data_IF_883262994224
#
_entry.id   IF_883262994224
#
_cell.length_a   1.000
_cell.length_b   1.000
_cell.length_c   1.000
_cell.angle_alpha   90.00
_cell.angle_beta   90.00
_cell.angle_gamma   90.00
#
_symmetry.space_group_name_H-M   'P 1'
#
loop_
_entity.id
_entity.type
_entity.pdbx_description
1 polymer ?
#
# COMPACT_ATOMS: atom_id res chain seq x y z
N UNK A 1 -44.31 20.74 32.75
CA UNK A 1 -43.15 21.43 32.05
C UNK A 1 -42.38 20.56 31.65
N UNK A 2 -41.84 19.79 30.59
CA UNK A 2 -40.71 18.80 30.09
C UNK A 2 -39.23 19.67 29.87
N UNK A 3 -38.15 19.36 30.34
CA UNK A 3 -37.01 20.14 30.22
C UNK A 3 -36.49 19.86 28.62
N UNK A 4 -36.02 20.89 28.05
CA UNK A 4 -36.00 20.96 26.07
C UNK A 4 -34.71 20.46 25.69
N UNK A 5 -34.84 19.29 25.13
CA UNK A 5 -33.31 18.83 23.74
C UNK A 5 -32.79 19.62 23.72
N UNK A 6 -31.45 19.69 24.09
CA UNK A 6 -30.43 20.49 23.51
C UNK A 6 -30.07 19.99 22.49
N UNK A 7 -30.21 20.30 20.98
CA UNK A 7 -29.39 20.07 19.75
C UNK A 7 -28.46 20.17 19.54
N UNK A 8 -27.67 18.65 19.66
CA UNK A 8 -25.93 18.98 19.15
C UNK A 8 -25.92 19.74 17.96
N UNK A 9 -24.70 20.70 18.05
CA UNK A 9 -24.92 21.08 16.45
C UNK A 9 -23.92 19.96 16.13
N UNK A 10 -23.37 20.54 14.62
CA UNK A 10 -23.07 19.48 13.29
C UNK A 10 -21.64 19.22 14.04
N UNK A 11 -20.99 17.99 13.66
CA UNK A 11 -19.56 17.38 14.05
C UNK A 11 -18.79 18.49 13.56
N UNK A 12 -18.07 18.79 14.38
CA UNK A 12 -16.55 19.73 13.94
C UNK A 12 -15.97 19.36 12.94
N UNK A 13 -15.88 19.72 11.61
CA UNK A 13 -14.56 19.28 10.58
C UNK A 13 -13.46 19.66 11.66
N UNK A 14 -13.28 17.72 11.80
CA UNK A 14 -11.44 17.41 12.18
C UNK A 14 -10.83 17.69 10.91
N UNK A 15 -9.58 18.52 11.60
CA UNK A 15 -8.61 18.90 10.55
C UNK A 15 -7.97 17.82 10.24
N UNK A 16 -7.88 17.35 8.77
CA UNK A 16 -7.29 15.98 8.18
C UNK A 16 -5.90 16.68 8.18
N UNK A 17 -5.26 15.46 8.73
CA UNK A 17 -3.48 15.33 8.79
C UNK A 17 -2.81 15.62 7.93
N UNK A 18 -1.98 16.74 7.46
CA UNK A 18 -1.78 17.40 5.78
C UNK A 18 -0.56 16.33 6.08
N UNK A 19 -0.66 15.64 4.33
CA UNK A 19 0.46 14.91 3.62
C UNK A 19 1.45 15.43 3.13
N UNK A 20 2.77 14.79 3.55
CA UNK A 20 3.83 15.93 3.02
C UNK A 20 3.65 15.52 1.98
N UNK A 21 4.95 15.91 1.46
CA UNK A 21 5.20 16.04 -0.24
C UNK A 21 5.81 14.69 -0.84
N UNK A 22 6.73 14.46 0.31
CA UNK A 22 6.98 12.60 0.29
C UNK A 22 5.92 11.69 0.09
N UNK A 23 5.07 11.51 1.46
CA UNK A 23 3.96 10.95 1.51
C UNK A 23 3.01 10.88 -0.34
N UNK A 24 3.09 11.88 -0.77
CA UNK A 24 2.09 12.52 -1.72
C UNK A 24 2.73 11.61 -2.48
N UNK A 25 3.72 11.68 -3.61
CA UNK A 25 4.68 10.98 -4.10
C UNK A 25 4.73 9.61 -4.03
N UNK A 26 4.71 8.84 -2.84
CA UNK A 26 4.36 7.49 -2.84
C UNK A 26 2.98 7.18 -2.69
N UNK A 27 2.15 8.22 -2.67
CA UNK A 27 0.56 7.29 -2.80
C UNK A 27 0.50 7.78 -4.87
N UNK A 28 1.29 8.46 -4.97
CA UNK A 28 0.54 8.86 -6.46
C UNK A 28 1.84 7.63 -7.35
N UNK A 29 2.92 7.24 -6.75
CA UNK A 29 3.57 6.16 -7.50
C UNK A 29 2.45 4.82 -7.33
N UNK A 30 2.33 4.22 -6.10
CA UNK A 30 1.26 3.41 -5.82
C UNK A 30 -0.32 3.00 -6.73
N UNK A 31 -0.62 4.32 -7.49
CA UNK A 31 -1.71 4.57 -7.92
C UNK A 31 -1.88 4.68 -9.25
N UNK A 32 -0.48 4.95 -9.58
CA UNK A 32 0.29 4.76 -11.25
C UNK A 32 0.37 3.15 -11.45
N UNK A 33 0.98 2.43 -10.47
CA UNK A 33 1.30 1.18 -11.01
C UNK A 33 -0.07 0.34 -10.66
N UNK A 34 -1.27 0.49 -9.58
CA UNK A 34 -2.20 -0.09 -9.10
C UNK A 34 -2.67 -0.21 -10.96
N UNK A 35 -2.72 0.94 -11.39
CA UNK A 35 -4.01 1.05 -13.17
C UNK A 35 -3.62 -0.61 -13.54
N UNK A 36 -2.50 -0.55 -13.47
CA UNK A 36 -2.14 -2.14 -14.44
C UNK A 36 -2.46 -3.13 -13.86
N UNK A 37 -2.12 -2.94 -12.31
CA UNK A 37 -2.58 -4.61 -11.47
C UNK A 37 -4.18 -5.17 -11.78
N UNK A 38 -4.60 -3.82 -11.69
CA UNK A 38 -6.27 -3.87 -11.72
C UNK A 38 -6.54 -4.20 -12.93
N UNK A 39 -6.27 -3.78 -13.73
CA UNK A 39 -6.50 -4.39 -15.69
C UNK A 39 -6.18 -5.85 -15.48
N UNK A 40 -4.61 -6.27 -14.80
CA UNK A 40 -4.13 -7.48 -15.05
C UNK A 40 -5.10 -8.76 -14.19
N UNK A 41 -5.48 -8.04 -13.06
CA UNK A 41 -6.53 -8.71 -12.09
C UNK A 41 -7.87 -9.20 -12.79
N UNK A 42 -8.33 -8.33 -13.34
CA UNK A 42 -9.23 -8.79 -14.22
C UNK A 42 -9.31 -9.55 -15.28
N UNK A 43 -8.25 -9.78 -16.06
CA UNK A 43 -8.07 -10.52 -16.84
C UNK A 43 -7.87 -11.91 -16.80
N UNK A 44 -7.19 -12.10 -14.90
CA UNK A 44 -6.94 -13.16 -14.70
C UNK A 44 -7.63 -14.43 -14.52
N UNK A 45 -8.78 -14.65 -14.96
CA UNK A 45 -10.20 -15.46 -14.85
C UNK A 45 -9.79 -15.90 -16.56
N UNK A 46 -9.47 -15.50 -17.13
CA UNK A 46 -9.34 -15.75 -18.77
C UNK A 46 -7.71 -16.71 -18.77
N UNK A 47 -6.59 -16.14 -17.87
CA UNK A 47 -5.71 -16.59 -18.10
C UNK A 47 -5.26 -18.34 -17.25
N UNK A 48 -6.14 -18.69 -16.32
CA UNK A 48 -6.63 -19.71 -16.22
C UNK A 48 -6.41 -20.98 -17.20
N UNK A 49 -6.73 -20.42 -18.73
CA UNK A 49 -7.02 -21.15 -19.96
C UNK A 49 -6.40 -21.54 -20.34
N UNK A 50 -5.24 -20.37 -20.57
CA UNK A 50 -4.00 -20.26 -21.27
C UNK A 50 -3.08 -20.85 -21.31
N UNK A 51 -1.99 -21.31 -22.55
CA UNK A 51 -1.30 -22.55 -22.38
C UNK A 51 -0.13 -22.06 -21.41
N UNK A 52 0.03 -20.30 -21.45
CA UNK A 52 1.41 -19.87 -21.02
C UNK A 52 0.80 -20.24 -19.26
N UNK A 53 1.87 -20.26 -18.38
CA UNK A 53 1.81 -20.84 -17.07
C UNK A 53 1.03 -19.46 -16.36
N UNK A 54 0.40 -19.98 -15.41
CA UNK A 54 -0.20 -18.77 -13.89
C UNK A 54 0.93 -17.70 -13.43
N UNK A 55 2.17 -19.00 -13.26
CA UNK A 55 3.93 -17.97 -13.02
C UNK A 55 4.12 -17.05 -13.53
N UNK A 56 4.24 -17.52 -14.92
CA UNK A 56 4.37 -15.97 -16.30
C UNK A 56 3.77 -15.05 -16.00
N UNK A 57 2.19 -15.05 -15.73
CA UNK A 57 1.57 -14.37 -15.90
C UNK A 57 2.13 -13.16 -14.66
N UNK A 58 2.19 -13.59 -13.31
CA UNK A 58 2.12 -13.16 -12.35
C UNK A 58 3.60 -12.39 -12.27
N UNK A 59 4.74 -12.75 -12.87
CA UNK A 59 6.12 -12.22 -13.10
C UNK A 59 6.01 -11.12 -13.94
N UNK A 60 5.10 -11.16 -14.87
CA UNK A 60 5.01 -9.60 -15.55
C UNK A 60 4.08 -9.07 -15.16
N UNK A 61 2.87 -9.22 -14.67
CA UNK A 61 2.33 -8.16 -14.26
C UNK A 61 3.01 -7.36 -13.03
N UNK A 62 4.36 -8.10 -12.13
CA UNK A 62 4.94 -7.21 -10.88
C UNK A 62 6.27 -6.86 -11.39
N UNK A 63 6.79 -7.28 -12.66
CA UNK A 63 7.95 -6.44 -13.13
C UNK A 63 7.73 -5.10 -13.59
N UNK A 64 6.45 -5.15 -14.59
CA UNK A 64 5.69 -4.11 -14.59
C UNK A 64 5.08 -3.27 -13.66
N UNK A 65 4.77 -3.61 -12.32
CA UNK A 65 4.33 -2.92 -11.38
C UNK A 65 5.65 -1.61 -11.24
N UNK A 66 6.87 -2.78 -10.88
CA UNK A 66 8.11 -2.30 -10.49
C UNK A 66 8.55 -1.35 -11.36
N UNK A 67 8.58 -1.35 -12.38
CA UNK A 67 8.96 -0.57 -13.45
C UNK A 67 8.20 0.88 -13.26
N UNK A 68 6.78 1.14 -12.89
CA UNK A 68 6.29 2.04 -12.78
C UNK A 68 6.29 2.71 -11.64
N UNK A 69 6.63 1.76 -10.63
CA UNK A 69 7.25 2.18 -9.54
C UNK A 69 8.59 2.75 -9.61
N UNK A 70 9.23 2.64 -9.83
CA UNK A 70 10.75 2.82 -10.12
C UNK A 70 10.88 4.32 -10.75
N UNK A 71 9.67 4.28 -12.35
CA UNK A 71 9.48 5.50 -13.01
C UNK A 71 9.10 6.60 -12.23
N UNK A 72 8.04 6.36 -11.20
CA UNK A 72 7.47 8.22 -10.54
C UNK A 72 7.93 8.06 -10.03
N UNK A 73 8.81 7.14 -8.68
CA UNK A 73 9.62 7.65 -7.60
C UNK A 73 10.85 8.59 -8.20
N UNK A 74 11.62 7.35 -8.98
CA UNK A 74 12.82 8.56 -9.32
C UNK A 74 12.47 9.52 -10.28
N UNK A 75 11.72 9.92 -10.75
CA UNK A 75 11.63 10.76 -11.35
C UNK A 75 11.17 12.30 -10.29
N UNK A 76 10.97 12.25 -9.66
CA UNK A 76 11.06 13.49 -8.17
C UNK A 76 11.76 13.17 -7.31
N UNK A 77 12.74 12.57 -7.19
CA UNK A 77 13.76 12.12 -5.67
C UNK A 77 14.98 11.31 -7.25
N UNK A 78 15.71 11.89 -8.39
CA UNK A 78 16.54 10.89 -8.66
C UNK A 78 17.27 10.48 -8.33
N UNK A 79 18.16 11.09 -7.33
CA UNK A 79 18.75 10.90 -6.19
C UNK A 79 19.05 9.41 -5.52
N UNK A 80 17.73 9.74 -5.05
CA UNK A 80 17.07 8.61 -4.10
C UNK A 80 18.01 6.93 -4.83
N UNK A 81 18.18 6.39 -3.43
CA UNK A 81 18.29 4.23 -3.84
C UNK A 81 16.98 3.84 -4.11
N UNK A 82 16.99 2.46 -4.79
CA UNK A 82 15.63 2.11 -4.98
C UNK A 82 16.39 0.31 -5.08
N UNK A 83 15.22 -0.34 -3.92
CA UNK A 83 15.49 -1.31 -3.94
C UNK A 83 14.00 -1.76 -3.70
N UNK A 84 13.85 -2.66 -5.08
CA UNK A 84 12.42 -3.43 -5.64
C UNK A 84 12.76 -5.13 -5.00
N UNK A 85 11.65 -5.63 -5.25
CA UNK A 85 11.18 -7.43 -5.00
C UNK A 85 12.42 -7.94 -6.31
N UNK A 86 11.91 -7.59 -7.70
CA UNK A 86 11.87 -8.26 -8.85
C UNK A 86 13.10 -7.65 -9.30
N UNK A 87 13.37 -6.50 -9.00
CA UNK A 87 15.26 -5.89 -9.81
C UNK A 87 16.08 -6.13 -8.70
N UNK A 88 16.92 -5.46 -10.00
CA UNK A 88 18.29 -5.01 -9.06
C UNK A 88 18.34 -3.94 -8.63
N UNK A 89 19.22 -3.78 -7.32
CA UNK A 89 19.03 -2.46 -6.58
C UNK A 89 19.82 -1.80 -7.63
N UNK A 90 19.20 -0.17 -7.01
CA UNK A 90 19.45 0.89 -7.81
C UNK A 90 20.60 1.81 -6.45
N UNK A 91 21.86 1.57 -6.71
CA UNK A 91 22.40 2.69 -5.48
C UNK A 91 22.42 4.35 -5.55
N UNK A 92 21.77 4.97 -4.84
CA UNK A 92 21.66 6.48 -4.66
C UNK A 92 22.54 7.09 -3.91
N UNK A 93 22.40 8.11 -3.19
CA UNK A 93 22.88 9.10 -2.34
C UNK A 93 23.93 8.48 -1.46
N UNK A 94 23.32 7.31 -1.22
CA UNK A 94 23.93 6.69 0.42
C UNK A 94 22.98 6.41 1.35
N UNK A 95 21.71 7.60 1.29
CA UNK A 95 21.16 8.01 2.76
C UNK A 95 20.04 7.61 2.49
N UNK A 96 19.50 8.60 1.30
CA UNK A 96 18.15 7.64 1.10
C UNK A 96 17.48 6.61 0.10
N UNK A 97 16.25 5.51 0.46
CA UNK A 97 15.94 4.73 -0.53
C UNK A 97 14.53 3.94 -0.32
N UNK A 98 14.33 4.08 -1.26
CA UNK A 98 12.77 3.57 -1.61
C UNK A 98 13.26 2.27 -1.28
N UNK A 99 11.98 1.23 -1.27
CA UNK A 99 12.02 0.09 -0.61
C UNK A 99 10.29 -0.32 -1.14
N UNK A 100 10.61 -0.83 -2.02
CA UNK A 100 8.93 -1.58 -2.51
C UNK A 100 8.92 -2.51 -2.76
N UNK A 101 7.49 -3.45 -2.63
CA UNK A 101 6.72 -4.60 -3.05
C UNK A 101 5.73 -4.18 -3.75
N UNK A 102 5.86 -4.24 -5.62
CA UNK A 102 4.79 -4.12 -6.45
C UNK A 102 3.58 -4.93 -6.09
N UNK A 103 3.54 -6.60 -6.08
CA UNK A 103 2.65 -7.03 -5.34
C UNK A 103 2.84 -8.09 -4.15
N UNK A 104 2.47 -7.44 -2.71
CA UNK A 104 2.26 -8.30 -1.70
C UNK A 104 0.85 -8.98 -1.88
N UNK A 105 0.89 -10.49 -1.82
CA UNK A 105 -0.19 -11.43 -2.21
C UNK A 105 0.09 -11.77 -3.77
N UNK A 106 0.81 -12.00 -4.25
CA UNK A 106 1.48 -12.77 -5.62
C UNK A 106 0.31 -14.70 -5.99
N UNK A 107 0.18 -14.89 -4.93
CA UNK A 107 -0.40 -15.90 -4.88
C UNK A 107 -2.47 -15.54 -4.49
N UNK A 108 -2.87 -14.54 -4.11
CA UNK A 108 -4.12 -14.53 -4.03
C UNK A 108 -4.16 -13.63 -5.60
N UNK A 109 -3.55 -13.24 -5.77
CA UNK A 109 -3.44 -12.25 -7.25
C UNK A 109 -3.77 -13.82 -8.54
N UNK A 110 -2.93 -14.62 -8.49
CA UNK A 110 -2.95 -15.28 -9.38
C UNK A 110 -4.64 -15.96 -9.06
N UNK A 111 -4.74 -16.34 -7.98
CA UNK A 111 -6.45 -17.23 -7.71
C UNK A 111 -7.76 -16.12 -7.77
N UNK A 112 -7.38 -15.21 -8.33
CA UNK A 112 -8.56 -14.66 -8.30
C UNK A 112 -9.31 -13.67 -6.88
N UNK A 113 -8.04 -13.92 -6.01
CA UNK A 113 -8.43 -13.59 -4.31
C UNK A 113 -8.15 -12.15 -4.37
N UNK A 114 -9.50 -10.98 -3.78
CA UNK A 114 -9.01 -9.68 -4.10
C UNK A 114 -8.31 -9.01 -2.43
N UNK A 115 -6.98 -9.62 -2.63
CA UNK A 115 -6.55 -9.59 -1.55
C UNK A 115 -4.97 -9.19 -1.83
N UNK A 116 -4.36 -8.43 -2.43
CA UNK A 116 -3.29 -8.15 -3.11
C UNK A 116 -2.86 -5.97 -2.34
N UNK A 117 -1.34 -5.94 -2.42
CA UNK A 117 -1.24 -4.77 -2.48
C UNK A 117 0.22 -4.12 -2.98
N UNK A 118 0.25 -2.89 -2.90
CA UNK A 118 1.29 -2.11 -3.44
C UNK A 118 1.94 -1.84 -1.78
N UNK A 119 3.26 -2.20 -1.95
CA UNK A 119 3.96 -1.92 -0.23
C UNK A 119 5.04 -0.96 -1.18
N UNK A 120 5.59 0.53 -0.51
CA UNK A 120 6.30 1.27 -0.72
C UNK A 120 7.03 1.98 0.94
N UNK A 121 7.89 1.78 1.17
CA UNK A 121 8.48 2.67 2.31
C UNK A 121 9.81 3.53 1.63
N UNK A 122 9.94 4.61 2.35
CA UNK A 122 11.29 5.20 2.64
C UNK A 122 12.25 5.07 3.70
N UNK A 123 13.51 4.69 3.21
CA UNK A 123 14.61 4.32 4.36
C UNK A 123 15.58 6.02 4.39
N UNK A 124 15.96 6.26 5.37
CA UNK A 124 17.28 7.45 5.84
C UNK A 124 17.62 7.17 6.76
N UNK A 125 19.16 6.96 6.49
CA UNK A 125 20.27 6.48 7.06
C UNK A 125 20.04 5.15 7.66
N UNK A 126 19.18 4.51 7.18
CA UNK A 126 18.60 3.07 8.30
C UNK A 126 17.66 2.94 8.61
N UNK A 127 16.75 3.87 8.52
CA UNK A 127 15.62 4.01 9.32
C UNK A 127 14.58 4.21 8.55
N UNK A 128 13.19 3.43 8.45
CA UNK A 128 11.87 3.42 7.65
C UNK A 128 11.34 5.09 8.55
N UNK A 129 11.43 5.96 7.82
CA UNK A 129 10.75 7.58 7.53
C UNK A 129 9.58 7.51 7.14
N UNK A 130 8.89 6.84 6.04
CA UNK A 130 7.30 7.05 5.17
C UNK A 130 7.40 5.79 4.90
N UNK A 131 5.72 5.51 4.86
CA UNK A 131 5.18 4.13 4.28
C UNK A 131 4.02 4.41 3.54
N UNK A 132 3.67 3.77 2.74
CA UNK A 132 2.27 3.16 1.69
C UNK A 132 2.02 2.09 1.58
N UNK A 133 0.82 1.89 2.03
CA UNK A 133 0.06 0.17 1.50
C UNK A 133 -1.30 0.57 0.84
N UNK A 134 -1.16 -0.17 -0.26
CA UNK A 134 -2.54 0.24 -1.41
C UNK A 134 -2.82 -0.97 -1.88
N UNK A 135 -3.88 -1.49 -1.30
CA UNK A 135 -5.20 -2.52 -1.88
C UNK A 135 -5.93 -2.41 -2.94
N UNK A 136 -5.61 -2.22 -4.14
CA UNK A 136 -6.03 -1.62 -5.66
C UNK A 136 -7.59 -2.12 -5.46
N UNK A 137 -8.40 -3.16 -5.21
CA UNK A 137 -9.65 -3.69 -5.34
C UNK A 137 -10.45 -2.83 -4.32
N UNK A 138 -10.36 -2.50 -2.73
CA UNK A 138 -10.97 -2.56 -1.74
C UNK A 138 -10.89 -0.50 -2.23
N UNK A 139 -9.64 -0.31 -2.54
CA UNK A 139 -9.26 1.23 -2.63
C UNK A 139 -8.48 1.82 -1.24
N UNK A 140 -8.07 1.07 -0.42
CA UNK A 140 -8.11 1.03 0.79
C UNK A 140 -6.33 1.26 0.64
N UNK A 141 -6.54 2.64 1.58
CA UNK A 141 -5.08 3.65 1.39
C UNK A 141 -4.18 3.63 2.84
N UNK A 142 -3.44 3.15 3.19
CA UNK A 142 -2.61 3.08 4.62
C UNK A 142 -1.17 4.09 4.26
N UNK A 143 -0.92 5.12 5.22
CA UNK A 143 0.21 5.72 5.03
C UNK A 143 0.89 6.03 6.57
N UNK A 144 1.98 6.50 6.46
CA UNK A 144 2.30 6.89 7.81
C UNK A 144 4.01 7.97 7.26
N UNK A 145 3.98 8.45 8.35
CA UNK A 145 5.40 9.38 8.44
C UNK A 145 5.59 8.79 9.94
N UNK A 146 6.94 8.43 10.19
CA UNK A 146 7.50 8.80 11.37
C UNK A 146 7.25 10.37 12.41
N UNK A 147 6.62 9.77 13.51
CA UNK A 147 6.37 11.01 14.58
C UNK A 147 4.77 11.46 14.11
N UNK A 148 4.58 11.32 13.01
CA UNK A 148 2.93 11.64 12.57
C UNK A 148 2.05 10.91 12.88
N UNK A 149 2.24 9.62 12.66
CA UNK A 149 1.20 8.20 13.01
C UNK A 149 1.26 7.83 11.97
N UNK A 150 -0.03 6.42 12.29
CA UNK A 150 -0.98 6.11 10.72
C UNK A 150 -1.66 6.29 10.41
N UNK A 151 -2.51 6.21 9.27
CA UNK A 151 -3.68 6.90 9.02
C UNK A 151 -3.95 5.75 7.13
N UNK A 152 -5.56 5.04 7.15
CA UNK A 152 -6.09 5.23 6.29
C UNK A 152 -6.91 5.85 5.76
N UNK A 153 -6.81 6.08 4.40
CA UNK A 153 -8.11 6.65 3.45
C UNK A 153 -8.97 5.34 3.07
N UNK A 154 -10.31 5.65 2.77
CA UNK A 154 -10.98 4.40 1.70
C UNK A 154 -11.73 5.87 1.06
N UNK A 155 -12.63 5.23 0.14
CA UNK A 155 -13.87 5.60 -0.53
C UNK A 155 -14.57 6.62 0.28
N UNK A 156 -15.41 6.41 1.05
CA UNK A 156 -15.89 6.87 2.19
C UNK A 156 -15.45 8.04 3.53
N UNK A 157 -13.80 7.80 3.52
CA UNK A 157 -12.88 8.58 4.68
C UNK A 157 -11.43 9.10 4.21
N UNK A 158 -11.18 10.15 4.37
CA UNK A 158 -9.58 10.17 3.70
C UNK A 158 -9.30 10.77 5.10
N UNK A 159 -8.19 10.36 5.19
CA UNK A 159 -7.26 10.61 6.50
C UNK A 159 -7.46 9.99 8.00
N UNK A 160 -8.08 9.36 7.87
CA UNK A 160 -8.67 8.73 9.62
C UNK A 160 -7.36 8.07 10.29
N UNK A 161 -7.32 8.79 11.00
CA UNK A 161 -5.89 8.12 12.02
C UNK A 161 -6.79 6.94 12.50
N UNK A 162 -5.30 5.91 12.43
CA UNK A 162 -5.14 4.49 12.88
C UNK A 162 -4.71 4.32 14.11
N UNK A 163 -4.95 3.50 15.28
CA UNK A 163 -4.93 3.07 16.20
C UNK A 163 -4.72 1.79 16.11
N UNK A 164 -3.64 0.81 17.03
CA UNK A 164 -3.99 -0.85 17.43
C UNK A 164 -4.97 -0.98 18.00
N UNK A 165 -5.68 -2.02 18.48
CA UNK A 165 -6.50 -2.80 18.87
C UNK A 165 -6.48 -2.68 20.00
N UNK A 166 -7.42 -1.90 21.46
CA UNK A 166 -6.55 -2.02 22.65
C UNK A 166 -7.05 -3.30 23.28
N UNK A 167 -7.47 -4.28 22.68
CA UNK A 167 -7.52 -5.92 23.48
C UNK A 167 -6.12 -6.37 23.77
N UNK A 168 -6.62 -6.44 25.15
CA UNK A 168 -5.36 -7.50 26.19
C UNK A 168 -5.68 -8.44 26.24
N UNK A 169 -6.53 -9.25 26.16
CA UNK A 169 -6.86 -11.04 26.28
C UNK A 169 -6.91 -11.18 24.97
N UNK A 170 -5.37 -12.28 24.36
CA UNK A 170 -5.51 -13.56 23.95
C UNK A 170 -6.43 -13.68 23.27
N UNK A 171 -7.51 -14.33 24.02
CA UNK A 171 -8.84 -15.32 23.72
C UNK A 171 -9.84 -14.72 22.95
N UNK A 172 -9.66 -13.19 22.94
CA UNK A 172 -10.51 -12.26 22.53
C UNK A 172 -9.76 -11.70 21.12
N UNK A 173 -8.72 -12.08 20.36
CA UNK A 173 -7.86 -11.24 19.78
C UNK A 173 -8.33 -12.35 18.18
N UNK A 174 -8.05 -11.54 17.07
CA UNK A 174 -8.32 -12.17 15.72
C UNK A 174 -6.67 -12.59 15.42
N UNK A 175 -6.08 -13.14 15.05
CA UNK A 175 -4.32 -13.18 14.78
C UNK A 175 -4.65 -13.51 13.58
N UNK A 176 -3.89 -12.69 12.71
CA UNK A 176 -3.59 -12.56 11.55
C UNK A 176 -2.09 -13.24 10.95
N UNK A 177 -1.81 -14.50 10.48
CA UNK A 177 -0.25 -15.26 10.58
C UNK A 177 -0.06 -16.10 8.66
N UNK A 178 1.35 -15.71 8.81
CA UNK A 178 1.20 -16.66 7.70
C UNK A 178 1.83 -17.99 7.22
N UNK A 179 1.23 -18.95 7.01
CA UNK A 179 1.77 -20.51 7.19
C UNK A 179 3.20 -20.75 6.16
N UNK A 180 4.12 -21.20 6.61
CA UNK A 180 5.19 -21.72 5.63
C UNK A 180 4.89 -23.34 4.70
N UNK A 181 4.97 -22.30 3.30
CA UNK A 181 4.37 -23.72 2.22
C UNK A 181 5.72 -23.80 1.40
N UNK A 182 5.82 -24.08 0.13
CA UNK A 182 6.83 -24.91 0.00
C UNK A 182 6.47 -23.34 -1.55
N UNK A 183 5.92 -23.21 -2.10
CA UNK A 183 5.63 -21.99 -2.93
C UNK A 183 4.79 -22.85 -4.02
#
# INVERSE_FOLDING_TARGET
>A
MAPGRERSGPPERRSLAPRSATVTVMIRAAFAAAKNLKRDFGEVEHLQISEKGPGDFVSHADIKAERVLRAELLKTRPEYGFLGEEGSEIKGDGRNRWIVDPLDGTTNFLHGVPHFAISIGLERDGEIIAGVVYQPVSDELFWAEKGSGAYIDTPAARSRRLRVSGRKDPARALIGTGIPHIG
#
